data_IF_877309026977
#
_entry.id   IF_877309026977
#
_cell.length_a   1.000
_cell.length_b   1.000
_cell.length_c   1.000
_cell.angle_alpha   90.00
_cell.angle_beta   90.00
_cell.angle_gamma   90.00
#
_symmetry.space_group_name_H-M   'P 1'
#
loop_
_entity.id
_entity.type
_entity.pdbx_description
1 polymer ?
#
# COMPACT_ATOMS: atom_id res chain seq x y z
N UNK A 1 8.85 28.03 -19.26
CA UNK A 1 7.45 27.49 -18.35
C UNK A 1 6.67 28.86 -17.53
N UNK A 2 4.92 28.02 -18.21
CA UNK A 2 4.17 29.45 -18.53
C UNK A 2 2.83 28.71 -18.81
N UNK A 3 2.41 27.52 -18.03
CA UNK A 3 0.82 26.87 -18.08
C UNK A 3 -0.19 27.31 -17.39
N UNK A 4 -0.75 28.30 -17.74
CA UNK A 4 -1.90 28.77 -17.06
C UNK A 4 -3.33 27.85 -17.36
N UNK A 5 -3.60 27.66 -16.01
CA UNK A 5 -4.68 26.63 -15.73
C UNK A 5 -6.22 27.71 -15.68
N UNK A 6 -6.67 27.86 -16.44
CA UNK A 6 -8.04 28.44 -16.00
C UNK A 6 -9.25 27.76 -15.67
N UNK A 7 -9.98 27.95 -14.39
CA UNK A 7 -11.24 27.07 -13.90
C UNK A 7 -11.99 27.69 -14.08
N UNK A 8 -12.99 27.49 -14.60
CA UNK A 8 -14.54 27.99 -15.10
C UNK A 8 -15.26 28.48 -13.81
N UNK A 9 -15.23 27.64 -12.70
CA UNK A 9 -15.91 27.64 -10.99
C UNK A 9 -14.97 28.57 -9.88
N UNK A 10 -13.69 28.87 -10.37
CA UNK A 10 -12.36 30.08 -9.93
C UNK A 10 -12.59 31.35 -11.13
N UNK A 11 -13.04 32.00 -11.29
CA UNK A 11 -13.37 33.33 -12.12
C UNK A 11 -11.93 34.43 -12.02
N UNK A 12 -11.67 34.34 -10.82
CA UNK A 12 -9.79 34.85 -10.72
C UNK A 12 -8.88 34.54 -11.40
N UNK A 13 -9.02 33.02 -11.89
CA UNK A 13 -8.12 32.64 -12.85
C UNK A 13 -8.77 32.79 -13.99
N UNK A 14 -9.58 33.11 -14.85
CA UNK A 14 -9.88 33.89 -16.12
C UNK A 14 -10.03 34.67 -16.05
N UNK A 15 -9.15 35.70 -15.68
CA UNK A 15 -8.92 36.89 -15.36
C UNK A 15 -7.72 37.52 -15.78
N UNK A 16 -7.74 38.34 -17.29
CA UNK A 16 -6.30 38.46 -18.09
C UNK A 16 -5.95 39.94 -17.51
N UNK A 17 -5.07 40.06 -16.81
CA UNK A 17 -4.19 40.60 -16.18
C UNK A 17 -3.49 41.53 -16.91
N UNK A 18 -3.18 42.80 -17.18
CA UNK A 18 -1.85 43.30 -17.96
C UNK A 18 -0.49 43.28 -17.35
N UNK A 19 0.24 42.93 -18.41
CA UNK A 19 1.91 42.38 -18.19
C UNK A 19 2.53 43.04 -16.42
N UNK A 20 1.88 44.04 -16.65
CA UNK A 20 2.40 44.70 -15.24
C UNK A 20 1.90 44.54 -13.74
N UNK A 21 0.64 43.41 -14.01
CA UNK A 21 -0.13 43.14 -12.65
C UNK A 21 -0.21 41.40 -12.79
N UNK A 22 1.00 40.93 -14.19
CA UNK A 22 1.18 39.57 -14.24
C UNK A 22 1.38 39.09 -12.42
N UNK A 23 2.31 39.55 -11.70
CA UNK A 23 2.82 39.14 -10.70
C UNK A 23 1.25 38.90 -9.20
N UNK A 24 0.51 39.44 -9.82
CA UNK A 24 -1.02 39.50 -9.21
C UNK A 24 -1.94 38.13 -9.28
N UNK A 25 -1.81 37.68 -10.39
CA UNK A 25 -1.96 35.72 -11.26
C UNK A 25 -0.88 35.05 -10.45
N UNK A 26 0.32 35.20 -10.48
CA UNK A 26 1.41 34.35 -9.48
C UNK A 26 0.65 34.52 -8.33
N UNK A 27 0.90 35.23 -7.59
CA UNK A 27 0.09 35.16 -6.02
C UNK A 27 -0.59 34.37 -5.75
N UNK A 28 -2.20 34.63 -6.53
CA UNK A 28 -3.49 33.87 -6.74
C UNK A 28 -3.10 32.20 -6.88
N UNK A 29 -2.30 32.28 -7.80
CA UNK A 29 -1.71 30.58 -7.90
C UNK A 29 -1.07 30.21 -6.86
N UNK A 30 0.25 30.51 -6.19
CA UNK A 30 0.68 30.02 -4.64
C UNK A 30 -0.53 29.97 -3.98
N UNK A 31 -1.18 30.86 -3.57
CA UNK A 31 -2.31 30.71 -2.53
C UNK A 31 -3.08 29.91 -2.34
N UNK A 32 -3.69 29.52 -4.17
CA UNK A 32 -4.90 28.40 -4.36
C UNK A 32 -4.17 27.01 -4.00
N UNK A 33 -2.86 27.06 -4.51
CA UNK A 33 -1.87 25.66 -4.58
C UNK A 33 -1.92 25.13 -2.99
N UNK A 34 -1.28 25.86 -2.34
CA UNK A 34 -1.27 25.95 -0.64
C UNK A 34 -2.78 25.98 -0.11
N UNK A 35 -3.25 26.32 -0.30
CA UNK A 35 -4.88 25.98 0.66
C UNK A 35 -5.79 24.88 0.02
N UNK A 36 -5.18 24.31 -1.38
CA UNK A 36 -5.76 23.12 -1.63
C UNK A 36 -4.91 22.39 -1.40
N UNK A 37 -3.40 22.01 -1.46
CA UNK A 37 -2.31 21.30 -0.09
C UNK A 37 -3.25 21.06 0.70
N UNK A 38 -3.33 21.94 2.03
CA UNK A 38 -3.65 21.98 3.00
C UNK A 38 -4.80 21.22 3.31
N UNK A 39 -5.83 21.56 2.31
CA UNK A 39 -7.18 20.44 2.24
C UNK A 39 -7.01 19.17 2.07
N UNK A 40 -6.48 19.51 0.72
CA UNK A 40 -5.56 17.49 0.19
C UNK A 40 -5.63 17.06 1.46
N UNK A 41 -4.11 17.47 2.29
CA UNK A 41 -3.54 16.86 3.41
C UNK A 41 -4.66 17.05 4.93
N UNK A 42 -5.85 17.41 4.97
CA UNK A 42 -6.38 17.12 5.76
C UNK A 42 -7.30 16.29 6.16
N UNK A 43 -7.89 16.60 4.87
CA UNK A 43 -8.52 14.62 4.16
C UNK A 43 -7.99 13.64 4.21
N UNK A 44 -6.41 13.45 3.52
CA UNK A 44 -6.15 12.30 3.53
C UNK A 44 -5.80 11.99 5.15
N UNK A 45 -5.60 13.13 5.84
CA UNK A 45 -5.15 12.64 7.60
C UNK A 45 -6.56 12.27 8.36
N UNK A 46 -7.43 12.62 7.64
CA UNK A 46 -9.38 12.07 8.22
C UNK A 46 -9.42 10.72 7.68
N UNK A 47 -9.39 10.67 6.84
CA UNK A 47 -9.41 9.42 5.58
C UNK A 47 -8.26 8.30 6.72
N UNK A 48 -7.05 8.13 6.84
CA UNK A 48 -6.19 7.44 7.49
C UNK A 48 -6.58 7.17 9.01
N UNK A 49 -7.22 8.40 10.26
CA UNK A 49 -7.81 8.00 11.17
C UNK A 49 -9.02 7.47 11.38
N UNK A 50 -10.06 8.03 10.09
CA UNK A 50 -11.10 6.76 10.06
C UNK A 50 -10.77 5.18 9.73
N UNK A 51 -9.61 4.89 8.89
CA UNK A 51 -9.24 3.83 8.73
C UNK A 51 -8.85 3.14 9.95
N UNK A 52 -7.59 3.46 10.65
CA UNK A 52 -7.51 3.11 11.37
C UNK A 52 -8.51 2.62 12.70
N UNK A 53 -9.30 3.71 12.94
CA UNK A 53 -10.24 3.30 13.87
C UNK A 53 -11.12 1.83 13.17
N UNK A 54 -11.15 2.02 11.71
CA UNK A 54 -12.21 0.84 11.63
C UNK A 54 -11.04 -0.79 11.20
N UNK A 55 -9.71 -0.88 11.20
CA UNK A 55 -8.84 -1.76 11.45
C UNK A 55 -8.75 -2.27 13.07
N UNK A 56 -9.07 -1.05 14.16
CA UNK A 56 -8.94 -1.34 15.45
C UNK A 56 -10.12 -2.17 15.67
N UNK A 57 -11.71 -1.59 15.14
CA UNK A 57 -12.71 -2.32 15.56
C UNK A 57 -12.49 -3.42 14.80
N UNK A 58 -12.18 -4.10 13.87
CA UNK A 58 -12.15 -5.74 12.75
C UNK A 58 -10.94 -5.98 13.69
N UNK A 59 -10.04 -5.73 14.75
CA UNK A 59 -9.15 -6.44 15.41
C UNK A 59 -10.01 -6.47 16.55
N UNK A 60 -10.61 -5.99 17.18
CA UNK A 60 -11.45 -5.90 18.27
C UNK A 60 -12.22 -7.56 18.12
N UNK A 61 -13.00 -7.84 16.95
CA UNK A 61 -13.73 -8.87 16.21
C UNK A 61 -12.99 -9.99 15.97
N UNK A 62 -11.71 -10.15 15.80
CA UNK A 62 -10.80 -10.82 15.49
C UNK A 62 -11.03 -11.38 14.30
N UNK A 63 -11.39 -10.45 13.61
CA UNK A 63 -11.10 -10.10 12.22
C UNK A 63 -9.46 -10.68 11.78
N UNK A 64 -9.77 -11.52 10.73
CA UNK A 64 -8.27 -11.82 10.00
C UNK A 64 -7.64 -10.84 9.03
N UNK A 65 -6.82 -10.11 9.56
CA UNK A 65 -6.49 -9.25 8.05
C UNK A 65 -5.07 -10.39 7.41
N UNK A 66 -4.55 -9.25 6.72
CA UNK A 66 -3.49 -9.82 5.23
C UNK A 66 -3.85 -11.15 4.39
N UNK A 67 -3.15 -11.91 4.26
CA UNK A 67 -2.91 -13.37 3.14
C UNK A 67 -3.60 -14.09 4.21
N UNK A 68 -4.28 -15.17 3.28
CA UNK A 68 -4.64 -16.27 4.02
C UNK A 68 -3.04 -17.04 3.79
N UNK A 69 -3.22 -18.17 5.00
CA UNK A 69 -1.44 -19.06 4.96
C UNK A 69 -2.62 -19.76 4.07
N UNK A 70 -0.71 -20.33 3.29
CA UNK A 70 -1.03 -21.69 2.40
C UNK A 70 -1.62 -22.47 3.21
N UNK A 71 -2.13 -23.69 2.81
CA UNK A 71 -2.50 -24.96 3.32
C UNK A 71 -0.57 -25.49 3.46
N UNK A 72 -0.09 -26.15 4.48
CA UNK A 72 0.36 -27.42 3.96
C UNK A 72 -0.09 -28.58 3.24
N UNK A 73 1.18 -28.91 1.94
CA UNK A 73 0.63 -30.07 1.37
C UNK A 73 0.68 -31.17 2.44
N UNK A 74 -0.34 -32.05 1.92
CA UNK A 74 -0.80 -33.22 2.44
C UNK A 74 0.48 -34.11 2.93
N UNK A 75 1.82 -34.35 2.38
CA UNK A 75 2.47 -35.59 2.11
C UNK A 75 3.56 -34.50 3.41
N UNK A 76 3.25 -33.71 3.78
CA UNK A 76 4.25 -32.52 4.21
C UNK A 76 5.20 -32.98 5.76
N UNK A 77 4.27 -33.99 6.69
CA UNK A 77 4.82 -34.36 7.62
C UNK A 77 5.82 -36.13 6.88
N UNK A 78 5.40 -36.63 6.09
CA UNK A 78 5.99 -38.09 6.19
C UNK A 78 7.21 -37.26 5.52
N UNK A 79 7.49 -35.71 4.25
CA UNK A 79 8.60 -35.80 3.44
C UNK A 79 9.54 -35.12 4.55
N UNK A 80 8.91 -34.51 5.88
CA UNK A 80 9.78 -34.08 6.33
C UNK A 80 10.52 -34.65 7.31
N UNK A 81 9.72 -35.88 8.19
CA UNK A 81 10.36 -36.84 8.89
C UNK A 81 11.59 -37.22 7.96
N UNK A 82 11.55 -38.14 6.85
CA UNK A 82 12.54 -38.47 5.74
C UNK A 82 13.79 -37.60 5.77
N UNK A 83 13.28 -35.80 5.67
CA UNK A 83 14.86 -35.08 5.24
C UNK A 83 15.37 -35.25 7.14
N UNK A 84 14.16 -34.90 7.76
CA UNK A 84 15.26 -34.85 8.99
C UNK A 84 15.81 -35.81 9.38
N UNK A 85 15.48 -37.36 9.24
CA UNK A 85 16.13 -38.59 9.45
C UNK A 85 18.05 -38.77 8.16
N UNK A 86 17.60 -37.79 7.63
CA UNK A 86 18.88 -37.91 6.29
C UNK A 86 18.49 -38.69 4.91
N UNK A 87 17.50 -39.40 4.92
CA UNK A 87 16.81 -40.05 3.78
C UNK A 87 16.95 -39.56 2.70
N UNK A 88 16.45 -38.14 2.78
CA UNK A 88 15.93 -37.61 1.53
C UNK A 88 16.62 -35.88 1.24
N UNK A 89 17.43 -35.43 0.55
CA UNK A 89 17.35 -34.25 0.34
C UNK A 89 16.96 -33.24 0.18
N UNK A 90 16.94 -31.95 0.80
CA UNK A 90 15.44 -30.85 0.79
C UNK A 90 15.63 -30.67 -0.35
N UNK A 91 16.57 -30.72 -1.43
CA UNK A 91 15.91 -30.13 -2.97
C UNK A 91 14.89 -31.04 -3.63
N UNK A 92 14.92 -32.29 -3.34
CA UNK A 92 13.82 -33.37 -3.55
C UNK A 92 12.75 -33.50 -3.16
N UNK A 93 12.85 -33.23 -1.28
CA UNK A 93 11.31 -32.74 -0.80
C UNK A 93 10.68 -31.12 -1.32
N UNK A 94 11.32 -30.14 -1.70
CA UNK A 94 10.90 -28.89 -2.33
C UNK A 94 10.60 -29.72 -4.02
N UNK A 95 11.00 -30.45 -4.64
CA UNK A 95 10.40 -30.76 -5.82
C UNK A 95 9.06 -31.46 -5.69
N UNK A 96 8.63 -32.84 -4.57
CA UNK A 96 8.50 -33.38 -4.12
C UNK A 96 6.89 -32.69 -3.53
N UNK A 97 7.57 -31.69 -2.93
CA UNK A 97 5.78 -31.06 -2.07
C UNK A 97 5.01 -29.44 -2.87
N UNK A 98 6.31 -29.29 -4.47
CA UNK A 98 5.29 -28.33 -5.52
C UNK A 98 5.22 -27.29 -4.53
N UNK A 99 6.10 -26.91 -3.84
CA UNK A 99 6.43 -25.72 -3.49
C UNK A 99 7.82 -24.79 -3.55
N UNK A 100 7.54 -23.62 -3.84
CA UNK A 100 8.75 -22.75 -3.44
C UNK A 100 10.26 -22.83 -2.49
N UNK A 101 11.35 -22.94 -2.88
CA UNK A 101 12.22 -23.10 -1.98
C UNK A 101 11.94 -22.35 -0.40
N UNK A 102 11.65 -21.15 -0.79
CA UNK A 102 11.82 -19.88 0.09
C UNK A 102 10.23 -20.34 1.54
N UNK A 103 9.03 -20.99 0.63
CA UNK A 103 7.73 -21.36 1.34
C UNK A 103 8.80 -22.57 2.76
N UNK A 104 9.27 -23.65 1.96
CA UNK A 104 9.88 -24.55 2.25
C UNK A 104 11.01 -24.06 3.85
N UNK A 105 11.68 -23.32 3.81
CA UNK A 105 12.61 -23.26 4.44
C UNK A 105 11.75 -22.32 5.57
N UNK A 106 10.83 -21.45 5.50
CA UNK A 106 10.10 -20.87 6.34
C UNK A 106 9.13 -21.54 7.23
N UNK A 107 8.41 -22.90 6.70
CA UNK A 107 7.78 -24.21 7.10
C UNK A 107 9.18 -24.82 7.67
N UNK A 108 9.95 -25.09 7.51
CA UNK A 108 10.98 -25.67 7.96
C UNK A 108 11.63 -25.40 9.46
N UNK A 109 11.74 -23.73 9.04
CA UNK A 109 12.41 -22.85 10.47
C UNK A 109 11.04 -22.82 11.56
N UNK A 110 9.63 -23.18 11.06
CA UNK A 110 8.28 -22.29 12.03
C UNK A 110 8.13 -23.36 12.44
N UNK A 111 8.93 -24.82 12.50
CA UNK A 111 8.46 -25.92 12.95
C UNK A 111 10.21 -26.93 14.25
#
# INVERSE_FOLDING_TARGET
MGIRVKILDIPTTLTDFPPEQAWVLEMINAILIEVLGAIAENERNKIRARQREGIAAAKKKNVRFGRPPKSLPDNWQQIMADVRCGNKKPVEAIRELGISRSYFYKLYSDN
#
